data_IF_880419590383
#
_entry.id   IF_880419590383
#
_cell.length_a   1.000
_cell.length_b   1.000
_cell.length_c   1.000
_cell.angle_alpha   90.00
_cell.angle_beta   90.00
_cell.angle_gamma   90.00
#
_symmetry.space_group_name_H-M   'P 1'
#
loop_
_entity.id
_entity.type
_entity.pdbx_description
1 polymer ?
#
# COMPACT_ATOMS: atom_id res chain seq x y z
N UNK A 1 4.94 -9.18 20.48
CA UNK A 1 4.43 -7.62 20.57
C UNK A 1 3.45 -7.99 19.54
N UNK A 2 2.07 -7.66 19.27
CA UNK A 2 1.20 -7.56 18.37
C UNK A 2 1.42 -6.74 16.69
N UNK A 3 0.51 -7.39 15.75
CA UNK A 3 1.44 -6.11 14.56
C UNK A 3 0.55 -4.73 14.93
N UNK A 4 -0.56 -4.66 14.91
CA UNK A 4 -1.11 -3.24 15.37
C UNK A 4 -0.50 -2.36 16.18
N UNK A 5 0.25 -2.86 17.17
CA UNK A 5 1.22 -2.10 18.48
C UNK A 5 2.41 -1.82 17.61
N UNK A 6 3.05 -2.59 16.68
CA UNK A 6 4.18 -2.38 15.74
C UNK A 6 3.94 -0.91 14.96
N UNK A 7 2.51 -1.29 14.94
CA UNK A 7 2.44 0.45 13.85
C UNK A 7 2.18 1.50 14.33
N UNK A 8 1.63 0.87 15.13
CA UNK A 8 1.79 1.97 16.34
C UNK A 8 2.76 2.86 16.82
N UNK A 9 3.39 2.02 17.00
CA UNK A 9 5.12 2.43 17.65
C UNK A 9 5.69 2.85 16.36
N UNK A 10 5.88 2.43 15.19
CA UNK A 10 6.82 3.24 13.92
C UNK A 10 6.25 4.23 13.78
N UNK A 11 4.79 4.52 13.40
CA UNK A 11 3.85 6.00 13.40
C UNK A 11 4.39 6.81 14.52
N UNK A 12 5.03 6.57 15.49
CA UNK A 12 5.00 7.49 16.58
C UNK A 12 7.00 7.78 16.93
N UNK A 13 7.58 6.68 15.93
CA UNK A 13 9.02 6.98 16.01
C UNK A 13 9.45 7.80 14.76
N UNK A 14 10.26 8.60 14.80
CA UNK A 14 11.32 9.06 13.78
C UNK A 14 12.38 8.46 13.58
N UNK A 15 12.29 7.39 12.51
CA UNK A 15 13.09 6.31 12.13
C UNK A 15 12.91 4.62 11.71
N UNK A 16 13.60 4.04 11.97
CA UNK A 16 13.43 2.99 11.60
C UNK A 16 13.90 2.17 12.78
N UNK A 17 12.10 1.39 12.46
CA UNK A 17 11.82 0.45 14.11
C UNK A 17 12.07 -1.01 13.09
N UNK A 18 12.77 -1.75 13.96
CA UNK A 18 13.13 -3.32 13.50
C UNK A 18 12.77 -3.85 14.31
N UNK A 19 11.69 -5.16 14.12
CA UNK A 19 11.58 -5.84 15.05
C UNK A 19 11.39 -7.64 14.77
N UNK A 20 12.25 -8.03 16.54
CA UNK A 20 12.46 -9.21 16.18
C UNK A 20 11.42 -10.25 15.94
N UNK A 21 11.81 -11.08 14.74
CA UNK A 21 10.47 -12.08 14.93
C UNK A 21 11.55 -13.55 14.05
N UNK A 22 11.86 -14.22 15.22
CA UNK A 22 12.87 -15.65 14.97
C UNK A 22 14.21 -14.71 14.86
N UNK A 23 14.70 -15.15 14.08
CA UNK A 23 16.00 -15.06 13.31
C UNK A 23 16.13 -13.53 12.53
N UNK A 24 15.06 -13.10 12.21
CA UNK A 24 15.02 -11.79 11.09
C UNK A 24 14.78 -10.67 12.07
N UNK A 25 15.10 -9.75 11.76
CA UNK A 25 14.85 -8.63 12.10
C UNK A 25 13.50 -7.81 10.79
N UNK A 26 12.59 -7.42 11.08
CA UNK A 26 11.76 -6.82 9.95
C UNK A 26 10.81 -5.88 10.17
N UNK A 27 11.19 -4.80 9.25
CA UNK A 27 10.39 -3.67 9.09
C UNK A 27 9.42 -3.42 8.55
N UNK A 28 8.39 -2.13 8.91
CA UNK A 28 6.97 -2.32 8.16
C UNK A 28 6.69 -0.86 7.67
N UNK A 29 6.48 -0.72 6.61
CA UNK A 29 5.74 0.74 6.40
C UNK A 29 6.77 1.95 6.44
N UNK A 30 6.65 2.93 7.08
CA UNK A 30 7.67 3.63 7.25
C UNK A 30 9.17 3.21 7.26
N UNK A 31 9.81 2.04 8.47
CA UNK A 31 10.79 1.60 8.49
C UNK A 31 11.12 0.83 7.05
N UNK A 32 10.12 0.28 6.20
CA UNK A 32 10.78 -0.55 5.32
C UNK A 32 11.12 0.65 4.17
N UNK A 33 10.23 1.69 3.90
CA UNK A 33 10.78 2.60 2.91
C UNK A 33 12.14 3.06 3.91
N UNK A 34 12.05 3.55 4.65
CA UNK A 34 13.50 4.07 4.92
C UNK A 34 14.62 2.79 4.27
N UNK A 35 14.74 2.01 4.97
CA UNK A 35 15.98 0.86 4.03
C UNK A 35 16.17 0.89 2.94
N UNK A 36 15.07 0.28 2.48
CA UNK A 36 15.33 0.43 0.80
C UNK A 36 15.09 1.59 -0.03
N UNK A 37 14.72 2.82 0.91
CA UNK A 37 14.32 3.83 -0.63
C UNK A 37 15.80 5.27 -0.27
N UNK A 38 15.76 5.32 1.35
CA UNK A 38 16.58 6.35 2.18
C UNK A 38 18.04 6.02 2.55
N UNK A 39 17.87 4.46 2.83
CA UNK A 39 19.26 3.39 3.14
C UNK A 39 19.48 2.70 1.85
N UNK A 40 19.25 2.93 1.00
CA UNK A 40 19.55 1.68 -0.45
C UNK A 40 20.02 0.39 -0.05
N UNK A 41 19.12 -0.12 0.78
CA UNK A 41 19.45 -1.83 1.46
C UNK A 41 18.68 -2.25 0.21
N UNK A 42 18.98 -2.91 -0.33
CA UNK A 42 18.60 -3.76 -1.56
C UNK A 42 17.72 -5.37 -0.55
N UNK A 43 16.58 -4.61 -0.09
CA UNK A 43 16.13 -5.84 0.59
C UNK A 43 14.53 -6.26 -0.26
N UNK A 44 14.26 -7.68 -0.50
CA UNK A 44 12.93 -7.39 -0.66
C UNK A 44 11.74 -7.28 -0.45
N UNK A 45 10.92 -6.21 -0.47
CA UNK A 45 9.92 -5.63 -0.32
C UNK A 45 8.59 -6.75 -0.65
N UNK A 46 7.81 -6.99 0.76
CA UNK A 46 6.40 -7.96 0.46
C UNK A 46 5.33 -7.09 0.46
N UNK A 47 4.15 -7.04 -0.11
CA UNK A 47 3.29 -6.56 -0.08
C UNK A 47 1.94 -6.72 0.71
N UNK A 48 1.27 -6.88 1.49
CA UNK A 48 0.61 -8.04 2.63
C UNK A 48 -0.93 -7.07 2.42
N UNK A 49 -1.62 -7.52 2.50
CA UNK A 49 -2.95 -7.55 3.23
C UNK A 49 -3.46 -7.67 4.02
N UNK A 50 -3.96 -7.29 5.37
CA UNK A 50 -4.42 -8.02 6.31
C UNK A 50 -6.26 -8.38 6.22
N UNK A 51 -6.57 -10.07 6.20
CA UNK A 51 -8.14 -10.25 5.82
C UNK A 51 -8.46 -9.65 6.92
N UNK A 52 -8.59 -9.32 8.03
CA UNK A 52 -8.97 -8.41 9.33
C UNK A 52 -9.73 -7.17 8.64
N UNK A 53 -8.64 -6.60 7.99
CA UNK A 53 -8.41 -5.40 7.51
C UNK A 53 -8.22 -4.74 6.35
N UNK A 54 -9.18 -5.20 5.24
CA UNK A 54 -9.02 -5.43 4.00
C UNK A 54 -8.06 -3.68 3.11
N UNK A 55 -8.45 -2.51 4.17
CA UNK A 55 -7.93 -1.37 3.38
C UNK A 55 -7.00 -1.15 4.11
N UNK A 56 -6.03 -1.73 4.96
CA UNK A 56 -4.67 -1.96 5.42
C UNK A 56 -4.10 -2.29 4.80
N UNK A 57 -2.78 -1.92 4.09
CA UNK A 57 -1.98 -2.64 2.78
C UNK A 57 -0.45 -1.79 4.00
N UNK A 58 0.05 -3.20 4.00
CA UNK A 58 1.41 -3.52 4.66
C UNK A 58 2.09 -3.48 3.55
N UNK A 59 3.43 -3.18 3.92
CA UNK A 59 4.75 -3.50 3.05
C UNK A 59 5.64 -3.67 4.30
N UNK A 60 6.60 -4.99 4.35
CA UNK A 60 7.67 -5.47 4.65
C UNK A 60 8.66 -5.33 3.97
N UNK A 61 9.74 -5.60 4.72
CA UNK A 61 11.08 -6.08 4.38
C UNK A 61 11.66 -6.54 5.86
N UNK A 62 13.13 -7.26 5.41
CA UNK A 62 13.79 -8.06 6.82
C UNK A 62 14.72 -8.37 6.25
N UNK A 63 15.75 -9.02 7.20
CA UNK A 63 17.10 -9.04 6.87
C UNK A 63 17.57 -10.20 7.93
N UNK A 64 18.30 -11.07 7.86
CA UNK A 64 18.96 -11.82 9.36
C UNK A 64 19.19 -11.00 10.32
N UNK A 65 19.23 -11.27 12.01
CA UNK A 65 19.60 -10.11 12.99
C UNK A 65 20.88 -9.89 12.59
N UNK A 66 21.30 -11.13 12.38
CA UNK A 66 23.46 -11.44 12.37
C UNK A 66 23.69 -10.14 11.43
N UNK A 67 23.30 -9.57 10.61
CA UNK A 67 23.27 -8.73 9.45
C UNK A 67 23.20 -7.44 10.17
N UNK A 68 22.41 -7.52 11.40
CA UNK A 68 22.16 -5.99 12.05
C UNK A 68 23.38 -4.56 11.93
N UNK A 69 24.76 -5.25 12.36
CA UNK A 69 26.48 -4.42 12.94
C UNK A 69 26.64 -3.76 11.25
N UNK A 70 25.76 -4.69 10.35
CA UNK A 70 26.85 -4.28 8.92
C UNK A 70 25.74 -3.68 8.08
N UNK A 71 24.58 -3.98 8.40
CA UNK A 71 22.92 -3.24 7.69
C UNK A 71 23.28 -1.48 8.58
N UNK A 72 23.48 -1.75 9.45
CA UNK A 72 23.06 -0.75 10.34
C UNK A 72 23.39 -0.30 11.25
N UNK A 73 24.93 -0.21 11.31
CA UNK A 73 25.99 0.05 12.31
C UNK A 73 25.70 1.06 13.64
N UNK A 74 24.85 2.16 13.35
CA UNK A 74 24.35 2.77 13.88
C UNK A 74 23.06 2.93 15.07
N UNK A 75 22.61 1.70 14.53
CA UNK A 75 20.95 1.31 15.29
C UNK A 75 21.44 0.37 16.88
N UNK A 76 20.80 1.16 17.80
CA UNK A 76 20.91 0.34 19.24
C UNK A 76 19.73 -0.61 19.31
N UNK A 77 20.11 -1.97 19.61
CA UNK A 77 19.36 -3.05 20.12
C UNK A 77 18.52 -2.96 20.82
N UNK A 78 17.08 -2.85 21.18
CA UNK A 78 15.85 -3.15 21.81
C UNK A 78 15.42 -4.05 22.42
N UNK A 79 14.68 -4.16 23.43
CA UNK A 79 13.98 -4.98 23.75
C UNK A 79 13.22 -5.63 22.74
N UNK A 80 12.61 -5.19 21.67
CA UNK A 80 11.84 -5.65 20.87
C UNK A 80 12.49 -5.93 19.47
N UNK A 81 13.79 -5.55 19.33
CA UNK A 81 14.74 -5.95 18.28
C UNK A 81 15.67 -5.00 17.86
N UNK A 82 16.02 -3.71 18.04
CA UNK A 82 16.41 -2.47 17.01
C UNK A 82 16.06 -1.37 16.93
N UNK A 83 16.62 -0.25 17.00
CA UNK A 83 16.00 1.27 16.31
C UNK A 83 17.07 1.55 16.18
N UNK A 84 17.09 2.58 15.07
CA UNK A 84 18.08 3.79 14.19
C UNK A 84 17.31 4.88 14.26
N UNK A 85 17.59 5.82 14.99
CA UNK A 85 16.79 7.35 15.06
C UNK A 85 17.13 8.04 13.45
N UNK A 86 16.32 8.69 12.89
CA UNK A 86 16.84 9.82 12.09
C UNK A 86 15.32 10.16 11.26
N UNK A 87 16.03 11.89 10.76
CA UNK A 87 14.95 12.18 10.36
C UNK A 87 14.77 12.21 8.81
N UNK A 88 13.59 12.53 8.57
CA UNK A 88 13.35 11.84 7.30
C UNK A 88 11.86 12.75 6.65
N UNK A 89 11.41 12.93 5.81
CA UNK A 89 10.30 13.36 4.94
C UNK A 89 9.24 12.45 4.71
N UNK A 90 8.33 12.34 5.94
CA UNK A 90 6.85 11.84 5.80
C UNK A 90 6.42 12.16 4.24
N UNK A 91 6.57 12.86 3.37
CA UNK A 91 5.64 13.00 2.28
C UNK A 91 6.20 12.29 1.06
N UNK A 92 7.85 12.35 1.06
CA UNK A 92 8.33 10.97 0.60
C UNK A 92 8.01 9.71 0.91
N UNK A 93 7.79 9.52 1.43
CA UNK A 93 6.96 8.16 2.50
C UNK A 93 5.62 7.50 1.81
N UNK A 94 4.58 8.85 1.81
CA UNK A 94 2.83 8.69 1.13
C UNK A 94 3.27 8.76 -0.27
N UNK A 95 4.33 9.33 -1.05
CA UNK A 95 4.28 9.28 -2.57
C UNK A 95 4.95 7.73 -2.73
N UNK A 96 5.76 7.32 -2.31
CA UNK A 96 6.71 5.90 -2.57
C UNK A 96 5.23 4.80 -2.70
N UNK A 97 4.51 4.81 -1.26
CA UNK A 97 3.53 3.56 -0.85
C UNK A 97 2.85 3.72 -1.90
N UNK A 98 1.73 5.29 -2.32
CA UNK A 98 1.03 5.00 -3.30
C UNK A 98 1.80 4.44 -4.97
N UNK A 99 2.90 4.82 -4.93
CA UNK A 99 3.50 4.10 -6.17
C UNK A 99 3.78 2.95 -6.23
N UNK A 100 4.21 2.16 -5.39
CA UNK A 100 4.44 0.51 -5.16
C UNK A 100 3.18 0.27 -4.96
N UNK A 101 2.02 0.45 -4.37
CA UNK A 101 0.57 0.04 -4.72
C UNK A 101 0.26 -0.09 -6.00
N UNK A 102 0.39 1.21 -7.14
CA UNK A 102 0.28 0.99 -7.99
C UNK A 102 0.76 -0.37 -9.20
N UNK A 103 2.30 0.06 -8.71
CA UNK A 103 3.31 -1.47 -9.18
C UNK A 103 2.53 -2.62 -9.18
N UNK A 104 2.69 -3.43 -7.54
CA UNK A 104 2.34 -4.39 -7.43
C UNK A 104 0.69 -4.81 -7.93
N UNK A 105 0.12 -3.59 -7.89
CA UNK A 105 -1.30 -4.15 -8.48
C UNK A 105 -1.10 -4.75 -9.86
N UNK A 106 -0.63 -3.74 -10.54
CA UNK A 106 -0.37 -4.17 -12.07
C UNK A 106 0.06 -5.12 -12.22
N UNK A 107 1.26 -5.28 -11.37
CA UNK A 107 2.09 -6.59 -11.34
C UNK A 107 1.14 -8.25 -11.13
N UNK A 108 0.34 -7.77 -10.47
CA UNK A 108 -0.61 -8.76 -9.78
C UNK A 108 -1.86 -9.32 -10.75
N UNK A 109 -2.20 -8.02 -11.77
CA UNK A 109 -3.15 -8.33 -13.16
C UNK A 109 -2.79 -9.26 -14.19
N UNK A 110 -1.15 -8.97 -14.48
CA UNK A 110 -0.46 -9.06 -15.42
C UNK A 110 -0.07 -10.98 -15.43
N UNK A 111 0.08 -11.51 -14.16
CA UNK A 111 0.36 -12.22 -13.78
C UNK A 111 -0.53 -12.92 -13.53
N UNK A 112 -1.90 -12.55 -13.65
CA UNK A 112 -3.13 -13.30 -13.74
C UNK A 112 -3.50 -13.41 -15.13
N UNK A 113 -3.70 -13.00 -15.61
CA UNK A 113 -3.65 -12.76 -17.14
C UNK A 113 -2.95 -13.70 -18.30
N UNK A 114 -1.42 -13.79 -17.38
CA UNK A 114 -0.34 -15.01 -18.21
C UNK A 114 -0.98 -16.45 -17.96
N UNK A 115 -1.56 -16.69 -17.01
CA UNK A 115 -2.12 -18.18 -16.35
C UNK A 115 -3.14 -18.32 -16.87
N UNK A 116 -4.42 -17.86 -18.02
CA UNK A 116 -5.18 -18.05 -18.61
C UNK A 116 -4.59 -19.30 -19.79
N UNK A 117 -4.97 -20.32 -19.81
CA UNK A 117 -4.48 -20.99 -21.40
C UNK A 117 -5.03 -20.62 -22.68
N UNK A 118 -5.30 -20.39 -22.95
CA UNK A 118 -5.32 -20.48 -24.90
C UNK A 118 -6.43 -21.74 -25.22
N UNK A 119 -7.50 -21.50 -24.72
CA UNK A 119 -8.69 -22.48 -25.37
C UNK A 119 -8.74 -21.88 -26.67
N UNK A 120 -7.83 -21.79 -27.82
CA UNK A 120 -8.34 -21.80 -29.11
C UNK A 120 -9.75 -22.45 -29.36
N UNK A 121 -10.93 -21.70 -29.49
CA UNK A 121 -11.63 -22.34 -30.83
C UNK A 121 -11.81 -21.88 -31.61
N UNK A 122 -11.57 -21.45 -32.91
CA UNK A 122 -11.34 -20.51 -33.97
C UNK A 122 -13.15 -20.26 -34.39
N UNK A 123 -13.47 -19.09 -34.59
CA UNK A 123 -14.17 -18.57 -35.80
C UNK A 123 -14.55 -17.47 -36.27
N UNK A 124 -13.89 -16.87 -37.35
CA UNK A 124 -14.34 -16.28 -38.42
C UNK A 124 -14.15 -14.61 -38.03
N UNK A 125 -13.41 -13.87 -39.28
CA UNK A 125 -13.06 -12.71 -39.39
C UNK A 125 -14.09 -11.59 -39.49
N UNK A 126 -14.08 -10.42 -38.81
CA UNK A 126 -13.93 -9.43 -39.54
C UNK A 126 -12.95 -7.87 -38.92
N UNK A 127 -12.63 -7.17 -39.69
CA UNK A 127 -11.95 -6.11 -39.85
C UNK A 127 -12.95 -4.95 -39.00
N UNK A 128 -12.06 -3.38 -38.77
CA UNK A 128 -12.13 -2.79 -37.34
C UNK A 128 -13.05 -1.90 -37.05
N UNK A 129 -13.79 -1.84 -35.53
CA UNK A 129 -14.31 -0.60 -35.19
C UNK A 129 -14.32 -0.18 -33.60
N UNK A 130 -13.76 1.10 -33.92
CA UNK A 130 -13.76 2.18 -32.93
C UNK A 130 -14.88 1.72 -31.48
N UNK A 131 -13.94 1.66 -30.52
CA UNK A 131 -14.53 1.91 -29.16
C UNK A 131 -14.15 3.19 -28.60
N UNK A 132 -14.58 4.33 -29.56
CA UNK A 132 -15.21 5.52 -28.82
C UNK A 132 -16.87 4.88 -28.59
N UNK A 133 -16.99 5.61 -26.86
CA UNK A 133 -18.48 5.48 -26.29
C UNK A 133 -19.08 3.82 -26.10
N UNK A 134 -18.94 3.47 -25.18
CA UNK A 134 -19.92 2.71 -24.12
C UNK A 134 -19.23 2.85 -23.03
N UNK A 135 -20.27 3.91 -22.36
CA UNK A 135 -20.42 4.07 -21.14
C UNK A 135 -20.75 2.60 -20.34
N UNK A 136 -19.87 2.15 -19.62
CA UNK A 136 -20.66 0.77 -18.65
C UNK A 136 -20.90 1.72 -17.37
N UNK A 137 -22.48 1.40 -17.35
CA UNK A 137 -23.26 2.41 -15.90
C UNK A 137 -22.68 1.26 -15.19
N UNK A 138 -21.76 1.67 -14.09
CA UNK A 138 -21.50 1.13 -13.33
C UNK A 138 -22.41 0.80 -12.08
N UNK A 139 -22.68 0.10 -11.92
CA UNK A 139 -23.90 -0.32 -10.74
C UNK A 139 -22.76 -0.11 -9.27
N UNK A 140 -22.74 1.20 -9.07
CA UNK A 140 -22.10 1.21 -7.58
C UNK A 140 -22.58 0.69 -6.68
N UNK A 141 -22.73 -0.95 -5.64
CA UNK A 141 -22.86 -1.36 -4.70
C UNK A 141 -22.33 -0.62 -3.67
N UNK A 142 -22.48 0.12 -2.86
CA UNK A 142 -22.00 0.40 -1.49
C UNK A 142 -22.55 -0.05 -0.09
N UNK A 143 -21.72 -0.58 0.68
CA UNK A 143 -22.38 -1.14 2.07
C UNK A 143 -22.79 0.42 2.41
N UNK A 144 -23.90 -0.16 3.91
CA UNK A 144 -24.37 0.48 4.53
C UNK A 144 -23.13 1.70 5.18
N UNK A 145 -21.90 1.06 5.53
CA UNK A 145 -20.68 2.06 6.66
C UNK A 145 -20.02 2.77 5.24
N UNK A 146 -19.69 2.75 4.29
CA UNK A 146 -19.65 3.13 3.28
C UNK A 146 -20.35 4.65 3.06
N UNK A 147 -21.80 4.00 2.41
CA UNK A 147 -23.04 5.41 2.86
C UNK A 147 -22.45 6.50 4.21
N UNK A 148 -22.15 5.91 5.52
CA UNK A 148 -22.29 6.49 6.59
C UNK A 148 -21.15 7.36 6.69
N UNK A 149 -19.78 6.88 5.83
CA UNK A 149 -18.63 7.46 5.59
C UNK A 149 -18.82 8.51 4.83
N UNK A 150 -19.06 8.70 3.15
CA UNK A 150 -19.73 9.34 2.54
C UNK A 150 -20.73 9.92 2.80
N UNK A 151 -21.27 10.21 3.53
CA UNK A 151 -22.77 10.62 4.48
C UNK A 151 -21.90 12.34 5.16
N UNK A 152 -21.63 11.78 6.03
CA UNK A 152 -20.43 12.50 7.03
C UNK A 152 -19.14 13.21 6.72
N UNK A 153 -18.48 12.14 5.62
CA UNK A 153 -17.19 12.71 5.53
C UNK A 153 -17.24 14.69 5.34
N UNK A 154 -16.02 15.03 5.58
CA UNK A 154 -15.81 16.54 5.39
C UNK A 154 -14.33 16.64 4.81
N UNK A 155 -13.92 17.32 3.99
CA UNK A 155 -12.12 17.76 3.36
C UNK A 155 -11.66 18.24 4.18
N UNK A 156 -10.74 17.27 4.83
CA UNK A 156 -9.73 17.63 5.42
C UNK A 156 -8.94 18.27 4.36
N UNK A 157 -7.31 18.79 5.04
CA UNK A 157 -6.24 19.65 4.35
C UNK A 157 -5.48 18.75 3.96
N UNK A 158 -5.45 17.42 4.03
CA UNK A 158 -4.79 16.67 3.88
C UNK A 158 -4.85 15.56 2.89
N UNK A 159 -6.13 15.84 1.70
CA UNK A 159 -6.93 15.11 0.81
C UNK A 159 -6.16 16.16 -0.03
N UNK A 160 -5.80 15.50 -1.31
CA UNK A 160 -5.22 15.88 -2.75
C UNK A 160 -6.53 16.21 -3.13
N UNK A 161 -6.77 17.43 -4.36
CA UNK A 161 -7.42 17.69 -4.84
C UNK A 161 -8.79 17.25 -5.52
N UNK A 162 -8.16 16.17 -6.29
CA UNK A 162 -8.61 15.26 -7.07
C UNK A 162 -9.43 14.28 -6.40
N UNK A 163 -9.14 13.98 -5.69
CA UNK A 163 -9.50 12.70 -4.45
C UNK A 163 -10.76 13.94 -3.66
N UNK A 164 -11.02 14.90 -3.44
CA UNK A 164 -12.24 15.56 -2.75
C UNK A 164 -12.59 15.82 -3.98
N UNK A 165 -12.33 15.82 -5.23
CA UNK A 165 -13.69 16.15 -6.35
C UNK A 165 -13.67 14.79 -7.12
N UNK A 166 -13.35 14.06 -7.17
CA UNK A 166 -13.94 12.53 -7.16
C UNK A 166 -15.08 11.97 -5.75
N UNK A 167 -14.89 12.55 -4.35
CA UNK A 167 -15.55 11.88 -3.73
C UNK A 167 -17.07 13.06 -3.27
N UNK A 168 -16.59 13.97 -3.49
CA UNK A 168 -17.72 15.24 -4.19
C UNK A 168 -19.01 14.64 -5.06
N UNK A 169 -18.50 14.40 -5.93
CA UNK A 169 -19.16 13.43 -7.57
C UNK A 169 -19.52 12.38 -6.76
N UNK A 170 -19.19 11.54 -6.19
CA UNK A 170 -19.68 10.26 -5.12
C UNK A 170 -21.00 10.85 -4.97
N UNK A 171 -20.62 11.90 -3.83
CA UNK A 171 -21.72 12.08 -2.72
C UNK A 171 -22.86 13.28 -3.92
N UNK A 172 -22.78 13.76 -4.89
CA UNK A 172 -23.88 14.24 -5.41
C UNK A 172 -24.21 13.34 -6.19
N UNK A 173 -24.15 12.46 -6.75
CA UNK A 173 -24.58 11.46 -7.26
C UNK A 173 -25.50 10.53 -6.76
N UNK A 174 -25.09 10.08 -5.84
CA UNK A 174 -25.89 9.64 -5.09
C UNK A 174 -27.07 9.88 -3.82
N UNK A 175 -26.79 11.16 -3.40
CA UNK A 175 -27.51 11.99 -2.26
C UNK A 175 -28.29 13.27 -2.92
N UNK A 176 -28.50 13.13 -3.98
CA UNK A 176 -29.34 14.41 -4.83
C UNK A 176 -29.86 14.98 -4.28
N UNK A 177 -28.67 16.00 -4.00
CA UNK A 177 -29.36 17.44 -3.55
C UNK A 177 -29.99 18.26 -4.33
#
# INVERSE_FOLDING_TARGET
>A
MNMLQKFYQQDQFKGILLFKEGMFLRAYNQGAFLLTEHLGCCLNLRFMQFKKYPNRQIVVCGFPESKLTERLPKAVKTVFGAELRMDYDTEQYHQWLKRRWHEERVANEMSKADIEPLKTSKASASEPADIDKKLYKIELKLSKQQLIYLKYWQSDSHIIDTDKEFIKNIKKQLFKT
#
